data_IF_126758767057
#
_entry.id   IF_126758767057
#
_cell.length_a   1.000
_cell.length_b   1.000
_cell.length_c   1.000
_cell.angle_alpha   90.00
_cell.angle_beta   90.00
_cell.angle_gamma   90.00
#
_symmetry.space_group_name_H-M   'P 1'
#
loop_
_entity.id
_entity.type
_entity.pdbx_description
1 polymer ?
#
# COMPACT_ATOMS: atom_id res chain seq x y z
N UNK A 1 5.20 -62.28 -25.85
CA UNK A 1 6.30 -61.07 -25.01
C UNK A 1 7.27 -61.93 -24.80
N UNK A 2 8.74 -60.98 -25.03
CA UNK A 2 10.09 -61.57 -24.81
C UNK A 2 10.45 -61.33 -23.74
N UNK A 3 11.44 -61.92 -23.03
CA UNK A 3 12.11 -61.70 -21.59
C UNK A 3 12.31 -60.39 -21.44
N UNK A 4 13.37 -59.52 -22.65
CA UNK A 4 13.43 -58.39 -22.66
C UNK A 4 12.24 -57.13 -22.57
N UNK A 5 11.04 -57.64 -22.78
CA UNK A 5 10.12 -56.48 -22.66
C UNK A 5 9.52 -56.80 -21.66
N UNK A 6 9.22 -58.24 -20.77
CA UNK A 6 9.38 -57.91 -19.57
C UNK A 6 10.09 -57.20 -18.45
N UNK A 7 11.13 -57.03 -18.40
CA UNK A 7 12.46 -56.79 -17.16
C UNK A 7 12.36 -55.28 -18.17
N UNK A 8 11.89 -54.70 -19.22
CA UNK A 8 11.48 -52.94 -19.57
C UNK A 8 10.30 -52.69 -18.90
N UNK A 9 9.37 -53.61 -18.79
CA UNK A 9 7.78 -53.06 -18.46
C UNK A 9 7.83 -53.26 -17.01
N UNK A 10 8.68 -53.90 -16.56
CA UNK A 10 9.18 -54.12 -14.90
C UNK A 10 9.72 -52.48 -14.63
N UNK A 11 10.95 -52.51 -15.07
CA UNK A 11 11.71 -51.46 -14.32
C UNK A 11 10.94 -49.53 -14.73
N UNK A 12 10.68 -49.63 -16.18
CA UNK A 12 9.38 -48.90 -16.55
C UNK A 12 8.43 -48.57 -15.03
N UNK A 13 7.60 -49.76 -14.79
CA UNK A 13 7.17 -50.00 -13.83
C UNK A 13 7.43 -48.83 -12.29
N UNK A 14 8.36 -49.68 -11.67
CA UNK A 14 9.66 -49.47 -10.73
C UNK A 14 9.72 -47.52 -11.06
N UNK A 15 10.10 -47.40 -11.58
CA UNK A 15 10.08 -45.72 -12.47
C UNK A 15 8.91 -44.81 -11.90
N UNK A 16 7.61 -45.45 -12.74
CA UNK A 16 6.04 -44.65 -12.59
C UNK A 16 6.01 -45.27 -10.97
N UNK A 17 6.29 -45.92 -10.83
CA UNK A 17 6.20 -46.08 -8.62
C UNK A 17 7.04 -45.17 -8.16
N UNK A 18 8.25 -44.58 -8.71
CA UNK A 18 9.17 -43.62 -7.77
C UNK A 18 8.51 -42.39 -8.06
N UNK A 19 8.14 -42.19 -9.36
CA UNK A 19 7.51 -41.06 -9.92
C UNK A 19 6.16 -40.03 -9.43
N UNK A 20 5.80 -41.39 -9.34
CA UNK A 20 4.20 -41.34 -8.19
C UNK A 20 4.38 -41.18 -7.02
N UNK A 21 5.73 -41.13 -6.28
CA UNK A 21 6.18 -40.71 -4.76
C UNK A 21 6.17 -39.50 -4.87
N UNK A 22 7.10 -38.91 -6.22
CA UNK A 22 7.18 -37.64 -6.22
C UNK A 22 6.45 -36.87 -6.35
N UNK A 23 5.45 -37.13 -7.44
CA UNK A 23 4.03 -36.60 -7.98
C UNK A 23 3.11 -36.56 -6.65
N UNK A 24 2.87 -37.38 -6.07
CA UNK A 24 2.35 -37.20 -4.52
C UNK A 24 2.28 -35.88 -3.39
N UNK A 25 4.11 -36.48 -3.28
CA UNK A 25 4.42 -35.72 -2.52
C UNK A 25 4.24 -33.38 -3.10
N UNK A 26 4.81 -33.67 -3.87
CA UNK A 26 4.77 -32.61 -4.72
C UNK A 26 2.86 -31.82 -4.69
N UNK A 27 2.12 -32.86 -4.77
CA UNK A 27 0.77 -32.36 -5.18
C UNK A 27 -0.24 -32.11 -3.45
N UNK A 28 0.11 -32.95 -2.49
CA UNK A 28 0.16 -32.56 -1.29
C UNK A 28 0.73 -31.03 -0.81
N UNK A 29 1.75 -31.06 -1.11
CA UNK A 29 2.23 -29.90 -0.95
C UNK A 29 2.02 -28.44 -1.58
N UNK A 30 1.52 -28.48 -2.35
CA UNK A 30 0.55 -27.32 -3.02
C UNK A 30 -0.61 -27.48 -2.60
N UNK A 31 -1.53 -28.29 -2.18
CA UNK A 31 -2.93 -28.45 -1.92
C UNK A 31 -3.03 -27.67 -0.77
N UNK A 32 -2.18 -28.21 0.08
CA UNK A 32 -2.41 -27.73 1.71
C UNK A 32 -3.78 -27.38 1.97
N UNK A 33 -4.36 -29.17 2.31
CA UNK A 33 -5.68 -29.36 3.00
C UNK A 33 -5.99 -28.93 3.88
N UNK A 34 -5.84 -28.53 5.08
CA UNK A 34 -5.94 -27.96 6.16
C UNK A 34 -6.77 -25.93 5.74
N UNK A 35 -5.94 -25.97 4.94
CA UNK A 35 -6.21 -24.47 4.21
C UNK A 35 -7.46 -23.86 3.23
N UNK A 36 -7.51 -25.31 2.54
CA UNK A 36 -8.62 -25.02 1.40
C UNK A 36 -9.99 -25.88 1.59
N UNK A 37 -11.07 -25.36 1.16
CA UNK A 37 -12.60 -25.71 0.91
C UNK A 37 -12.67 -27.43 0.61
N UNK A 38 -13.37 -28.51 0.94
CA UNK A 38 -13.24 -29.85 1.13
C UNK A 38 -13.78 -29.95 -0.16
N UNK A 39 -14.83 -29.56 -0.83
CA UNK A 39 -14.80 -29.74 -2.46
C UNK A 39 -13.77 -29.32 -3.33
N UNK A 40 -13.43 -28.30 -3.33
CA UNK A 40 -11.95 -28.01 -4.10
C UNK A 40 -11.00 -29.45 -4.03
N UNK A 41 -10.93 -29.86 -2.62
CA UNK A 41 -9.60 -30.85 -2.37
C UNK A 41 -10.51 -32.33 -3.14
N UNK A 42 -11.39 -32.74 -3.13
CA UNK A 42 -12.18 -33.53 -3.75
C UNK A 42 -12.06 -33.54 -5.27
N UNK A 43 -12.06 -32.26 -6.07
CA UNK A 43 -12.45 -32.20 -7.48
C UNK A 43 -10.70 -32.71 -7.51
N UNK A 44 -9.81 -32.16 -6.98
CA UNK A 44 -8.47 -32.18 -7.26
C UNK A 44 -7.97 -33.59 -6.99
N UNK A 45 -8.28 -34.28 -6.20
CA UNK A 45 -8.00 -35.67 -6.07
C UNK A 45 -8.44 -36.50 -6.57
N UNK A 46 -9.37 -36.33 -7.56
CA UNK A 46 -10.43 -37.00 -8.63
C UNK A 46 -9.85 -36.85 -9.69
N UNK A 47 -9.03 -35.35 -10.15
CA UNK A 47 -8.46 -35.20 -11.57
C UNK A 47 -6.95 -35.32 -11.25
N UNK A 48 -6.26 -35.67 -9.85
CA UNK A 48 -4.89 -36.04 -9.38
C UNK A 48 -4.71 -37.74 -9.84
N UNK A 49 -5.46 -38.63 -9.02
CA UNK A 49 -5.92 -40.32 -9.36
C UNK A 49 -6.17 -40.44 -10.95
N UNK A 50 -7.11 -39.51 -11.92
CA UNK A 50 -7.59 -39.91 -13.20
C UNK A 50 -6.47 -39.58 -14.34
N UNK A 51 -5.40 -38.31 -13.69
CA UNK A 51 -4.19 -38.12 -14.43
C UNK A 51 -3.28 -39.28 -14.42
N UNK A 52 -3.41 -39.78 -12.85
CA UNK A 52 -1.91 -40.72 -12.69
C UNK A 52 -2.49 -42.32 -13.28
N UNK A 53 -3.61 -42.48 -13.27
CA UNK A 53 -4.25 -43.78 -13.66
C UNK A 53 -3.87 -43.66 -15.01
N UNK A 54 -4.19 -42.62 -16.04
CA UNK A 54 -4.24 -42.47 -17.13
C UNK A 54 -2.77 -42.57 -17.54
N UNK A 55 -1.79 -41.70 -16.58
CA UNK A 55 -0.22 -41.95 -17.32
C UNK A 55 0.54 -43.07 -16.79
N UNK A 56 -0.55 -43.98 -15.71
CA UNK A 56 0.25 -45.15 -15.77
C UNK A 56 -0.09 -46.23 -16.30
N UNK A 57 -1.25 -46.60 -17.32
CA UNK A 57 -1.78 -47.33 -18.35
C UNK A 57 -1.01 -46.61 -19.36
N UNK A 58 -0.77 -45.12 -19.76
CA UNK A 58 0.02 -44.83 -21.05
C UNK A 58 1.14 -45.36 -21.12
N UNK A 59 1.98 -45.34 -19.94
CA UNK A 59 3.32 -45.88 -20.18
C UNK A 59 3.15 -47.34 -20.43
N UNK A 60 2.22 -48.14 -19.49
CA UNK A 60 1.97 -49.25 -19.75
C UNK A 60 1.63 -49.96 -20.94
N UNK A 61 0.78 -49.62 -21.28
CA UNK A 61 0.43 -49.33 -23.46
C UNK A 61 1.75 -49.23 -24.68
N UNK A 62 2.47 -48.29 -23.99
CA UNK A 62 3.57 -48.51 -24.45
C UNK A 62 4.61 -49.35 -24.56
N UNK A 63 5.10 -49.64 -23.20
CA UNK A 63 5.91 -50.71 -22.96
C UNK A 63 5.50 -52.60 -23.43
N UNK A 64 3.91 -52.71 -23.10
CA UNK A 64 3.79 -53.88 -22.88
C UNK A 64 2.10 -54.02 -23.58
N UNK A 65 1.73 -53.13 -24.83
CA UNK A 65 0.67 -53.07 -25.50
C UNK A 65 -0.52 -52.97 -23.80
N UNK A 66 -0.51 -52.73 -22.72
CA UNK A 66 -1.21 -52.69 -21.93
C UNK A 66 -1.68 -53.69 -21.22
N UNK A 67 -1.22 -55.11 -21.61
CA UNK A 67 -1.51 -55.99 -20.53
C UNK A 67 -1.07 -56.04 -19.33
N UNK A 68 -2.50 -55.76 -18.00
CA UNK A 68 -2.41 -56.06 -16.87
C UNK A 68 -1.93 -57.09 -16.09
N UNK A 69 -0.52 -57.47 -15.35
CA UNK A 69 -0.46 -58.74 -14.67
C UNK A 69 0.34 -58.23 -13.54
N UNK A 70 0.07 -59.14 -12.58
CA UNK A 70 0.12 -59.03 -11.28
C UNK A 70 1.76 -58.95 -10.78
N UNK A 71 2.65 -59.28 -11.52
CA UNK A 71 3.96 -58.56 -11.19
C UNK A 71 4.28 -57.42 -11.36
N UNK A 72 3.39 -56.29 -12.25
CA UNK A 72 3.02 -54.76 -12.43
C UNK A 72 2.64 -54.41 -11.41
N UNK A 73 2.25 -55.03 -10.51
CA UNK A 73 1.89 -53.94 -9.20
C UNK A 73 2.65 -54.02 -8.14
N UNK A 74 3.17 -55.47 -8.21
CA UNK A 74 4.79 -55.60 -7.31
C UNK A 74 5.44 -54.33 -7.47
N UNK A 75 5.81 -54.03 -8.79
CA UNK A 75 7.30 -53.34 -9.14
C UNK A 75 6.45 -51.88 -9.06
N UNK A 76 5.50 -51.18 -9.35
CA UNK A 76 4.56 -50.25 -8.81
C UNK A 76 5.08 -49.61 -7.33
N UNK A 77 4.83 -50.60 -6.44
CA UNK A 77 5.10 -50.78 -5.32
C UNK A 77 6.11 -50.94 -4.66
N UNK A 78 7.28 -51.25 -5.56
CA UNK A 78 8.80 -51.22 -5.18
C UNK A 78 9.04 -50.24 -5.18
N UNK A 79 8.99 -49.51 -6.99
CA UNK A 79 9.32 -47.97 -6.79
C UNK A 79 8.83 -47.00 -5.88
N UNK A 80 7.41 -47.09 -5.76
CA UNK A 80 7.32 -46.41 -4.76
C UNK A 80 7.89 -46.00 -3.29
N UNK A 81 8.20 -47.47 -2.70
CA UNK A 81 9.00 -47.79 -1.52
C UNK A 81 10.37 -47.58 -1.61
N UNK A 82 10.84 -47.65 -2.77
CA UNK A 82 11.93 -46.78 -3.22
C UNK A 82 12.34 -45.82 -3.37
N UNK A 83 11.41 -44.82 -3.32
CA UNK A 83 11.27 -43.53 -3.71
C UNK A 83 11.77 -43.19 -2.12
N UNK A 84 10.13 -43.50 -1.41
CA UNK A 84 9.82 -43.06 -0.06
C UNK A 84 11.14 -43.40 0.71
N UNK A 85 12.20 -44.27 0.66
CA UNK A 85 13.08 -44.48 1.48
C UNK A 85 14.41 -43.67 0.73
N UNK A 86 14.75 -43.64 -0.72
CA UNK A 86 15.76 -42.72 -1.15
C UNK A 86 15.62 -41.45 -1.33
N UNK A 87 14.66 -41.62 -2.08
CA UNK A 87 14.75 -39.89 -2.99
C UNK A 87 13.80 -38.71 -2.38
N UNK A 88 12.89 -39.32 -1.06
CA UNK A 88 11.78 -38.51 -0.80
C UNK A 88 12.58 -37.16 -0.30
N UNK A 89 13.54 -37.50 0.83
CA UNK A 89 14.45 -36.36 1.52
C UNK A 89 15.32 -35.35 0.53
N UNK A 90 15.87 -36.23 -0.99
CA UNK A 90 16.24 -35.03 -1.91
C UNK A 90 15.16 -35.08 -2.56
N UNK A 91 14.44 -35.27 -3.02
CA UNK A 91 12.77 -34.26 -3.57
C UNK A 91 12.50 -33.15 -2.84
N UNK A 92 12.19 -33.53 -1.69
CA UNK A 92 11.43 -32.25 -0.77
C UNK A 92 12.11 -31.24 -0.87
N UNK A 93 13.69 -31.76 -0.53
CA UNK A 93 14.74 -30.50 -0.84
C UNK A 93 14.83 -29.66 -2.04
N UNK A 94 14.95 -30.49 -2.89
CA UNK A 94 14.79 -29.92 -4.15
C UNK A 94 13.34 -28.47 -4.62
N UNK A 95 12.68 -29.67 -4.16
CA UNK A 95 11.15 -28.86 -4.13
C UNK A 95 11.52 -27.40 -3.29
N UNK A 96 11.74 -27.35 -1.75
CA UNK A 96 11.83 -26.46 -1.36
C UNK A 96 13.05 -25.19 -1.74
N UNK A 97 13.85 -25.72 -2.62
CA UNK A 97 14.80 -24.90 -3.34
C UNK A 97 14.44 -24.10 -4.61
N UNK A 98 13.48 -25.16 -5.05
CA UNK A 98 12.92 -24.28 -6.47
C UNK A 98 11.51 -23.41 -6.75
N UNK A 99 10.83 -23.52 -4.80
CA UNK A 99 10.11 -22.87 -4.31
C UNK A 99 10.42 -21.83 -3.71
N UNK A 100 11.58 -21.48 -3.16
CA UNK A 100 12.42 -20.27 -2.55
C UNK A 100 13.26 -19.77 -3.74
N UNK A 101 13.68 -20.07 -4.51
CA UNK A 101 14.17 -19.36 -5.92
C UNK A 101 12.76 -19.15 -6.43
N UNK A 102 11.71 -19.65 -6.71
CA UNK A 102 10.69 -19.20 -7.57
C UNK A 102 10.66 -17.58 -6.94
N UNK A 103 9.83 -17.53 -5.58
CA UNK A 103 9.62 -16.96 -4.53
C UNK A 103 10.74 -15.51 -4.48
N UNK A 104 12.34 -15.95 -4.32
CA UNK A 104 12.98 -14.88 -4.24
C UNK A 104 13.36 -13.96 -6.10
N UNK A 105 13.15 -14.52 -6.89
CA UNK A 105 12.72 -14.15 -8.55
C UNK A 105 11.60 -13.18 -8.37
N UNK A 106 10.24 -13.71 -8.04
CA UNK A 106 9.20 -12.92 -7.91
C UNK A 106 9.66 -11.94 -7.25
N UNK A 107 10.07 -11.68 -6.32
CA UNK A 107 9.96 -10.66 -4.90
C UNK A 107 11.02 -9.79 -5.46
N UNK A 108 12.04 -10.50 -6.19
CA UNK A 108 13.51 -9.29 -7.06
C UNK A 108 12.31 -8.49 -8.16
N UNK A 109 11.67 -9.48 -8.51
CA UNK A 109 11.30 -8.89 -9.62
C UNK A 109 10.12 -7.68 -9.37
N UNK A 110 9.03 -7.84 -8.87
CA UNK A 110 8.37 -6.99 -8.09
C UNK A 110 9.12 -5.56 -7.49
N UNK A 111 10.16 -6.17 -6.58
CA UNK A 111 11.04 -4.94 -5.94
C UNK A 111 11.79 -3.58 -7.40
N UNK A 112 12.09 -4.25 -8.46
CA UNK A 112 12.64 -3.90 -9.13
C UNK A 112 11.46 -2.83 -9.60
N UNK A 113 10.20 -3.21 -10.02
CA UNK A 113 9.57 -2.40 -10.72
C UNK A 113 8.63 -1.54 -9.33
N UNK A 114 9.13 -1.62 -8.20
CA UNK A 114 8.69 -0.78 -7.35
C UNK A 114 9.59 0.50 -7.29
N UNK A 115 11.25 0.24 -7.41
CA UNK A 115 12.21 0.89 -7.49
C UNK A 115 12.37 1.66 -8.62
N UNK A 116 11.99 0.85 -9.55
CA UNK A 116 12.09 1.84 -10.95
C UNK A 116 10.84 2.89 -11.57
N UNK A 117 9.91 2.55 -11.05
CA UNK A 117 8.68 3.11 -11.51
C UNK A 117 8.19 3.83 -10.47
N UNK A 118 7.87 2.92 -9.12
CA UNK A 118 6.93 3.65 -8.27
C UNK A 118 7.78 5.29 -7.70
N UNK A 119 9.12 4.65 -7.16
CA UNK A 119 9.94 5.78 -6.65
C UNK A 119 9.96 6.80 -7.84
N UNK A 120 10.61 7.07 -8.74
CA UNK A 120 10.66 8.02 -9.63
C UNK A 120 9.37 8.59 -10.11
N UNK A 121 8.27 8.21 -10.00
CA UNK A 121 6.70 8.43 -10.31
C UNK A 121 6.30 9.58 -9.07
N UNK A 122 6.63 8.87 -8.02
CA UNK A 122 6.77 9.38 -6.48
C UNK A 122 7.30 10.84 -6.31
N UNK A 123 8.39 11.30 -6.96
CA UNK A 123 9.36 11.71 -7.23
C UNK A 123 8.79 13.61 -8.04
N UNK A 124 8.42 12.53 -9.31
CA UNK A 124 8.11 13.30 -10.16
C UNK A 124 6.97 14.29 -9.90
N UNK A 125 5.52 13.49 -9.18
CA UNK A 125 4.38 14.24 -9.06
C UNK A 125 4.86 15.06 -7.66
N UNK A 126 5.65 14.93 -6.76
CA UNK A 126 6.08 15.75 -5.52
C UNK A 126 6.98 17.01 -6.25
N UNK A 127 7.64 17.01 -6.83
CA UNK A 127 8.29 17.77 -8.09
C UNK A 127 7.58 18.73 -8.65
N UNK A 128 6.15 18.43 -9.32
CA UNK A 128 5.34 19.17 -9.86
C UNK A 128 4.48 19.99 -8.85
N UNK A 129 3.88 19.33 -7.54
CA UNK A 129 3.66 19.66 -6.96
C UNK A 129 4.48 21.25 -6.17
N UNK A 130 5.68 20.76 -6.23
CA UNK A 130 6.64 22.06 -5.62
C UNK A 130 6.81 23.35 -6.54
N UNK A 131 6.81 22.89 -8.07
CA UNK A 131 6.89 23.93 -8.63
C UNK A 131 5.24 24.45 -8.83
N UNK A 132 4.10 24.28 -8.65
CA UNK A 132 3.02 24.64 -8.52
C UNK A 132 2.68 25.83 -7.53
N UNK A 133 3.36 25.28 -6.27
CA UNK A 133 3.88 26.37 -5.01
C UNK A 133 4.58 26.90 -5.25
N UNK A 134 5.94 26.73 -5.77
CA UNK A 134 6.53 28.15 -6.28
C UNK A 134 6.21 28.76 -6.89
N UNK A 135 5.36 28.25 -8.01
CA UNK A 135 5.10 29.59 -9.15
C UNK A 135 3.60 30.37 -8.30
N UNK A 136 2.58 30.00 -7.39
CA UNK A 136 1.96 30.26 -6.33
C UNK A 136 2.40 31.59 -5.67
N UNK A 137 3.77 31.52 -4.60
CA UNK A 137 4.62 31.77 -3.74
C UNK A 137 4.96 33.17 -4.36
N UNK A 138 5.66 32.93 -5.94
CA UNK A 138 6.19 33.97 -7.04
C UNK A 138 4.84 35.04 -6.82
N UNK A 139 3.93 34.68 -7.71
CA UNK A 139 2.84 35.18 -8.09
C UNK A 139 2.23 36.10 -6.48
N UNK A 140 2.14 35.49 -5.72
CA UNK A 140 1.41 35.99 -4.30
C UNK A 140 2.38 37.06 -3.92
N UNK A 141 3.93 36.93 -3.82
CA UNK A 141 4.66 37.96 -3.86
C UNK A 141 5.09 39.27 -4.65
N UNK A 142 4.38 39.13 -5.96
CA UNK A 142 4.46 40.21 -6.97
C UNK A 142 2.98 40.86 -6.73
N UNK A 143 1.68 40.32 -6.43
CA UNK A 143 0.81 41.07 -6.45
C UNK A 143 0.68 41.86 -4.87
N UNK A 144 1.04 41.09 -3.82
CA UNK A 144 1.77 41.20 -2.38
C UNK A 144 2.55 43.05 -2.69
N UNK A 145 3.41 42.95 -3.50
CA UNK A 145 4.31 44.04 -3.84
C UNK A 145 3.65 45.17 -4.68
N UNK A 146 2.68 44.87 -5.57
CA UNK A 146 1.56 45.61 -6.19
C UNK A 146 0.75 46.57 -5.03
N UNK A 147 -0.01 45.34 -4.71
CA UNK A 147 -0.71 46.05 -3.47
C UNK A 147 0.29 47.51 -2.20
N UNK A 148 1.12 46.49 -1.86
CA UNK A 148 1.80 48.01 -1.20
C UNK A 148 2.09 48.99 -1.78
N UNK A 149 2.61 49.32 -2.91
CA UNK A 149 2.29 50.08 -3.79
C UNK A 149 1.74 50.86 -4.24
N UNK A 150 0.44 50.11 -3.96
CA UNK A 150 -1.15 51.12 -4.83
C UNK A 150 -1.82 51.50 -3.20
N UNK A 151 -1.37 50.79 -2.01
CA UNK A 151 -1.66 51.65 -1.40
C UNK A 151 -0.90 52.55 -0.35
N UNK A 152 0.38 52.59 -0.89
CA UNK A 152 1.59 53.79 -0.75
C UNK A 152 1.03 55.13 -1.39
N UNK A 153 0.67 54.93 -2.64
CA UNK A 153 -0.04 56.39 -3.81
C UNK A 153 -0.96 56.38 -3.40
N UNK A 154 -1.95 55.80 -2.68
CA UNK A 154 -3.30 55.99 -2.28
C UNK A 154 -3.13 56.63 -0.93
N UNK A 155 -2.42 55.92 0.48
CA UNK A 155 -1.91 57.14 1.14
C UNK A 155 -1.00 58.12 0.89
N UNK A 156 -0.27 58.57 0.11
CA UNK A 156 0.38 59.76 -0.13
C UNK A 156 -0.44 60.80 -0.77
N UNK A 157 -1.54 60.22 -1.77
CA UNK A 157 -2.63 60.68 -2.36
C UNK A 157 -3.75 61.90 -1.30
N UNK A 158 -4.21 60.63 -0.37
CA UNK A 158 -4.98 61.10 0.21
C UNK A 158 -4.44 61.55 1.89
N UNK A 159 -3.36 62.26 1.87
CA UNK A 159 -2.44 62.63 2.81
C UNK A 159 -2.73 64.72 2.56
N UNK A 160 -2.61 64.98 1.48
CA UNK A 160 -3.13 66.55 1.18
C UNK A 160 -4.57 66.47 1.49
N UNK A 161 -5.55 65.49 1.78
CA UNK A 161 -6.64 65.76 2.17
C UNK A 161 -7.42 65.45 3.21
N UNK A 162 -6.23 64.51 4.03
CA UNK A 162 -6.60 64.54 5.23
C UNK A 162 -5.93 66.00 6.00
N UNK A 163 -4.98 66.70 5.65
CA UNK A 163 -4.22 68.23 5.59
C UNK A 163 -5.51 69.39 5.77
N UNK A 164 -5.88 69.35 4.82
CA UNK A 164 -7.03 70.14 4.39
C UNK A 164 -8.35 69.97 5.20
N UNK A 165 -8.44 68.91 5.80
CA UNK A 165 -9.83 68.43 6.56
C UNK A 165 -9.42 69.21 7.87
N UNK A 166 -8.17 69.08 8.40
CA UNK A 166 -7.19 69.31 9.63
C UNK A 166 -7.57 70.82 9.49
N UNK A 167 -7.25 71.43 8.70
CA UNK A 167 -7.45 72.86 7.82
C UNK A 167 -8.84 73.32 8.68
N UNK A 168 -9.71 72.78 7.94
CA UNK A 168 -11.11 73.40 7.43
C UNK A 168 -11.37 73.07 9.39
N UNK A 169 -11.10 72.49 10.21
CA UNK A 169 -11.57 72.24 11.67
C UNK A 169 -10.59 73.24 12.46
N UNK A 170 -9.73 73.82 12.13
CA UNK A 170 -9.15 74.37 12.98
C UNK A 170 -9.78 75.85 12.42
N UNK A 171 -10.40 75.69 11.36
CA UNK A 171 -10.84 77.44 11.23
C UNK A 171 -12.38 77.02 12.27
N UNK A 172 -13.31 75.95 12.24
CA UNK A 172 -14.39 75.83 12.77
C UNK A 172 -14.45 76.37 14.59
N UNK A 173 -15.80 77.11 14.84
CA UNK A 173 -16.01 77.44 15.46
C UNK A 173 -16.70 76.19 16.59
N UNK A 174 -17.24 75.14 16.04
CA UNK A 174 -17.72 74.21 16.27
C UNK A 174 -16.63 73.16 17.41
N UNK A 175 -15.34 73.43 17.55
CA UNK A 175 -14.30 72.69 18.46
C UNK A 175 -14.69 73.19 19.56
N UNK A 176 -15.22 74.05 20.39
CA UNK A 176 -15.10 73.93 21.84
C UNK A 176 -16.33 73.68 22.43
N UNK A 177 -17.41 73.19 21.64
CA UNK A 177 -18.46 72.14 21.76
C UNK A 177 -18.60 71.06 21.63
N UNK A 178 -17.34 70.43 20.90
CA UNK A 178 -16.86 68.89 20.80
C UNK A 178 -15.97 68.90 21.88
N UNK A 179 -15.24 69.78 22.34
CA UNK A 179 -13.90 69.21 23.19
C UNK A 179 -15.15 69.49 25.22
N UNK A 180 -15.93 70.21 24.88
CA UNK A 180 -17.02 70.11 25.94
C UNK A 180 -18.17 68.76 26.08
N UNK A 181 -18.35 68.04 24.80
CA UNK A 181 -19.23 66.93 24.60
C UNK A 181 -18.16 65.43 25.11
N UNK A 182 -17.34 65.49 24.40
CA UNK A 182 -15.91 64.33 24.82
C UNK A 182 -15.28 64.60 26.48
N UNK A 183 -15.48 66.01 27.02
CA UNK A 183 -15.51 65.95 28.34
C UNK A 183 -16.56 65.45 29.63
N UNK A 184 -17.63 65.53 28.85
CA UNK A 184 -18.79 64.77 29.17
C UNK A 184 -18.98 63.28 29.20
N UNK A 185 -18.67 62.68 28.02
CA UNK A 185 -18.48 61.47 27.59
C UNK A 185 -17.46 60.52 28.46
N UNK A 186 -16.20 61.74 28.65
CA UNK A 186 -14.46 60.84 29.09
C UNK A 186 -15.56 60.35 30.47
N UNK A 187 -15.97 61.23 31.72
CA UNK A 187 -16.36 60.44 32.70
C UNK A 187 -17.12 59.09 32.40
N UNK A 188 -18.39 58.91 31.40
CA UNK A 188 -19.35 58.05 31.53
C UNK A 188 -18.20 57.05 31.28
N UNK A 189 -17.28 57.22 30.35
CA UNK A 189 -15.98 56.39 29.89
C UNK A 189 -15.21 55.70 30.98
N UNK A 190 -14.45 56.45 31.74
CA UNK A 190 -13.98 56.22 33.08
C UNK A 190 -15.20 54.87 33.97
N UNK A 191 -16.13 55.64 33.95
CA UNK A 191 -17.18 54.67 34.88
C UNK A 191 -17.46 53.43 34.22
N UNK A 192 -17.61 53.30 33.18
CA UNK A 192 -17.90 52.12 32.42
C UNK A 192 -16.29 51.44 32.32
N UNK A 193 -15.38 51.84 32.47
CA UNK A 193 -14.02 50.90 32.74
C UNK A 193 -14.12 50.30 34.23
N UNK A 194 -14.52 51.60 35.09
CA UNK A 194 -14.29 50.97 36.34
C UNK A 194 -15.04 49.47 36.79
N UNK A 195 -16.21 49.54 36.24
CA UNK A 195 -17.37 48.83 36.32
C UNK A 195 -17.10 47.66 35.33
N UNK A 196 -16.19 47.45 34.26
CA UNK A 196 -15.46 46.36 33.53
C UNK A 196 -14.63 45.79 34.44
N UNK A 197 -13.64 46.60 35.24
CA UNK A 197 -12.76 46.23 36.06
C UNK A 197 -13.08 45.54 37.28
N UNK A 198 -14.18 45.77 37.84
CA UNK A 198 -15.18 45.47 39.02
C UNK A 198 -15.67 44.05 38.63
N UNK A 199 -16.34 44.01 37.79
CA UNK A 199 -16.80 42.52 37.20
C UNK A 199 -15.51 41.43 36.64
N UNK A 200 -14.43 42.20 36.41
CA UNK A 200 -13.23 41.21 36.10
C UNK A 200 -12.62 41.02 37.29
N UNK A 201 -12.36 41.74 38.19
CA UNK A 201 -12.62 40.82 39.62
C UNK A 201 -12.97 39.96 40.51
N UNK A 202 -14.18 40.42 39.88
CA UNK A 202 -15.60 39.47 41.14
C UNK A 202 -15.28 38.05 39.61
N UNK A 203 -14.78 37.89 38.86
CA UNK A 203 -15.03 36.87 37.92
C UNK A 203 -14.00 35.99 38.63
N UNK A 204 -13.13 36.57 38.40
CA UNK A 204 -11.22 35.82 38.96
C UNK A 204 -11.42 35.49 40.02
N UNK A 205 -12.08 36.50 41.61
CA UNK A 205 -12.52 35.62 42.42
C UNK A 205 -13.83 34.15 42.40
N UNK A 206 -14.36 34.22 41.80
CA UNK A 206 -15.29 32.60 41.13
C UNK A 206 -14.72 31.67 40.85
N UNK A 207 -13.29 31.99 39.86
CA UNK A 207 -12.71 30.83 39.15
C UNK A 207 -11.67 30.25 39.94
N UNK A 208 -11.48 30.88 41.74
CA UNK A 208 -10.11 30.36 42.67
C UNK A 208 -10.60 29.82 43.48
N UNK A 209 -11.83 29.53 43.73
CA UNK A 209 -13.07 28.23 44.83
C UNK A 209 -12.94 27.34 43.46
#
# INVERSE_FOLDING_TARGET
>A
MSLSVQFYTMLAMIAMGSFFGGTLDTYNRFLQRRNRKRWVVFVHDVLFWLFQSLLLFYVLFLVNAGEVRFYIFIALLCGFAAYQALFKNGYLKLLEWCIQAACRTGRFTAGMFRLLVFRPAKGFVLLLFALFLGAGRLLYTIVKMMAKMVIWILKTGLKPFSALGVFLWRINPLRASFDRFFMKTAGFWKTIQNKFIKLKNRIGRFFKR
#
